data_IF_260523640788
#
_entry.id   IF_260523640788
#
_cell.length_a   1.000
_cell.length_b   1.000
_cell.length_c   1.000
_cell.angle_alpha   90.00
_cell.angle_beta   90.00
_cell.angle_gamma   90.00
#
_symmetry.space_group_name_H-M   'P 1'
#
loop_
_entity.id
_entity.type
_entity.pdbx_description
1 polymer ?
#
# COMPACT_ATOMS: atom_id res chain seq x y z
N UNK A 1 2.99 -55.27 -15.75
CA UNK A 1 2.83 -53.73 -16.42
C UNK A 1 1.86 -53.15 -15.29
N UNK A 2 1.84 -52.38 -14.17
CA UNK A 2 0.54 -51.63 -13.53
C UNK A 2 -0.09 -50.73 -14.20
N UNK A 3 -1.67 -51.63 -13.71
CA UNK A 3 -2.46 -50.61 -14.35
C UNK A 3 -3.06 -49.71 -13.74
N UNK A 4 -3.01 -48.49 -14.23
CA UNK A 4 -3.74 -46.99 -13.58
C UNK A 4 -4.59 -47.01 -12.65
N UNK A 5 -4.63 -45.94 -11.63
CA UNK A 5 -5.74 -45.90 -10.77
C UNK A 5 -6.57 -45.08 -11.15
N UNK A 6 -7.89 -45.08 -10.97
CA UNK A 6 -9.39 -44.45 -11.25
C UNK A 6 -9.04 -43.14 -10.66
N UNK A 7 -9.73 -41.76 -10.83
CA UNK A 7 -9.37 -40.41 -10.34
C UNK A 7 -10.73 -40.33 -9.08
N UNK A 8 -10.19 -39.54 -8.06
CA UNK A 8 -11.33 -39.44 -6.84
C UNK A 8 -12.62 -38.90 -7.26
N UNK A 9 -13.27 -39.09 -6.42
CA UNK A 9 -15.13 -38.70 -6.44
C UNK A 9 -15.06 -37.16 -6.15
N UNK A 10 -15.61 -36.26 -7.33
CA UNK A 10 -16.04 -35.08 -7.06
C UNK A 10 -17.13 -34.82 -6.65
N UNK A 11 -17.10 -34.28 -5.37
CA UNK A 11 -17.57 -33.74 -4.32
C UNK A 11 -18.94 -32.62 -5.21
N UNK A 12 -19.80 -33.13 -4.81
CA UNK A 12 -21.33 -32.12 -5.35
C UNK A 12 -20.81 -30.63 -5.11
N UNK A 13 -20.88 -29.60 -5.99
CA UNK A 13 -20.67 -28.12 -5.76
C UNK A 13 -22.46 -27.60 -5.41
N UNK A 14 -22.02 -27.56 -4.43
CA UNK A 14 -23.63 -26.32 -3.33
C UNK A 14 -23.71 -25.48 -4.83
N UNK A 15 -24.81 -25.14 -5.30
CA UNK A 15 -25.67 -24.36 -6.52
C UNK A 15 -25.75 -22.47 -5.51
N UNK A 16 -24.73 -21.87 -5.45
CA UNK A 16 -24.64 -20.59 -4.09
C UNK A 16 -25.67 -19.85 -5.16
N UNK A 17 -27.02 -19.77 -4.59
CA UNK A 17 -27.92 -18.68 -4.40
C UNK A 17 -27.19 -17.40 -4.36
N UNK A 18 -27.82 -16.67 -5.30
CA UNK A 18 -27.30 -14.92 -4.68
C UNK A 18 -28.96 -13.83 -4.93
N UNK A 19 -29.20 -13.59 -3.93
CA UNK A 19 -30.18 -12.97 -4.13
C UNK A 19 -29.85 -11.45 -3.66
N UNK A 20 -30.75 -11.22 -4.99
CA UNK A 20 -30.00 -9.58 -5.86
C UNK A 20 -31.01 -8.59 -5.01
N UNK A 21 -30.18 -8.03 -3.87
CA UNK A 21 -30.75 -7.01 -3.09
C UNK A 21 -31.16 -5.69 -3.66
N UNK A 22 -30.58 -5.06 -5.03
CA UNK A 22 -30.79 -4.35 -5.53
C UNK A 22 -32.34 -4.10 -6.73
N UNK A 23 -33.59 -4.35 -5.77
CA UNK A 23 -34.88 -4.63 -6.70
C UNK A 23 -35.29 -3.22 -6.28
N UNK A 24 -35.07 -2.43 -5.50
CA UNK A 24 -36.10 -1.03 -5.35
C UNK A 24 -35.07 0.06 -5.95
N UNK A 25 -34.06 -0.25 -6.83
CA UNK A 25 -33.26 1.51 -7.28
C UNK A 25 -34.16 1.73 -8.79
N UNK A 26 -34.19 2.53 -8.91
CA UNK A 26 -34.23 3.02 -10.11
C UNK A 26 -33.59 3.33 -11.08
N UNK A 27 -34.16 2.06 -12.36
CA UNK A 27 -33.08 2.13 -13.30
C UNK A 27 -32.79 3.41 -14.14
N UNK A 28 -31.64 3.78 -14.22
CA UNK A 28 -31.20 4.51 -15.56
C UNK A 28 -31.30 4.10 -16.29
N UNK A 29 -31.54 5.49 -17.63
CA UNK A 29 -32.17 5.51 -18.75
C UNK A 29 -30.77 4.79 -19.54
N UNK A 30 -31.07 4.05 -20.61
CA UNK A 30 -30.12 3.21 -21.47
C UNK A 30 -29.22 3.98 -21.73
N UNK A 31 -29.20 5.36 -22.10
CA UNK A 31 -28.18 5.93 -22.61
C UNK A 31 -27.19 6.83 -21.45
N UNK A 32 -27.74 6.33 -19.83
CA UNK A 32 -26.69 6.70 -18.79
C UNK A 32 -26.39 5.90 -18.30
N UNK A 33 -24.99 6.15 -17.92
CA UNK A 33 -24.07 5.62 -17.16
C UNK A 33 -23.50 6.00 -15.73
N UNK A 34 -23.70 6.30 -14.78
CA UNK A 34 -22.79 6.32 -13.72
C UNK A 34 -21.88 5.84 -13.81
N UNK A 35 -20.52 6.49 -14.22
CA UNK A 35 -19.30 6.38 -14.06
C UNK A 35 -18.98 7.33 -12.48
N UNK A 36 -17.32 6.85 -12.22
CA UNK A 36 -16.62 8.02 -10.91
C UNK A 36 -15.99 8.92 -11.85
N UNK A 37 -16.14 10.16 -11.68
CA UNK A 37 -15.41 10.96 -12.18
C UNK A 37 -13.79 10.87 -12.07
N UNK A 38 -13.01 10.63 -13.07
CA UNK A 38 -11.61 10.42 -12.99
C UNK A 38 -10.99 11.27 -12.14
N UNK A 39 -10.41 10.96 -10.91
CA UNK A 39 -9.49 11.71 -10.23
C UNK A 39 -7.74 11.71 -10.87
N UNK A 40 -7.94 12.93 -11.28
CA UNK A 40 -6.36 13.29 -11.97
C UNK A 40 -5.15 12.84 -10.37
N UNK A 41 -4.39 11.96 -10.44
CA UNK A 41 -3.31 11.86 -9.85
C UNK A 41 -2.19 12.08 -10.53
N UNK A 42 -0.87 12.25 -9.93
CA UNK A 42 0.94 12.17 -10.37
C UNK A 42 1.11 10.23 -10.30
N UNK A 43 1.55 10.12 -11.31
CA UNK A 43 2.02 8.35 -11.37
C UNK A 43 2.97 8.06 -10.17
N UNK A 44 2.08 7.04 -9.31
CA UNK A 44 3.20 6.41 -8.32
C UNK A 44 4.56 6.30 -8.44
N UNK A 45 5.99 6.93 -7.83
CA UNK A 45 6.92 6.99 -7.77
C UNK A 45 7.45 5.70 -8.31
N UNK A 46 8.48 5.60 -8.78
CA UNK A 46 9.41 4.17 -8.44
C UNK A 46 10.30 3.90 -7.40
N UNK A 47 10.05 2.79 -6.70
CA UNK A 47 10.73 2.51 -5.66
C UNK A 47 12.35 2.65 -5.45
N UNK A 48 13.34 2.76 -6.80
CA UNK A 48 14.43 3.11 -6.83
C UNK A 48 14.70 4.81 -6.16
N UNK A 49 13.70 5.83 -6.77
CA UNK A 49 13.80 7.01 -6.93
C UNK A 49 14.56 7.60 -5.00
N UNK A 50 15.15 8.41 -5.05
CA UNK A 50 15.78 8.75 -3.98
C UNK A 50 15.31 9.47 -2.78
N UNK A 51 15.52 9.86 -1.89
CA UNK A 51 15.04 10.25 -0.82
C UNK A 51 14.50 11.60 -1.35
N UNK A 52 14.60 12.20 -1.99
CA UNK A 52 14.03 13.68 -2.49
C UNK A 52 12.27 13.77 -3.05
N UNK A 53 12.37 12.33 -3.32
CA UNK A 53 10.56 11.96 -4.34
C UNK A 53 9.96 11.06 -3.03
N UNK A 54 9.00 11.80 -3.16
CA UNK A 54 7.88 11.17 -1.97
C UNK A 54 7.27 9.67 -2.62
N UNK A 55 7.23 8.82 -1.96
CA UNK A 55 6.27 7.74 -2.23
C UNK A 55 5.58 7.45 -1.99
N UNK A 56 4.44 7.49 -2.81
CA UNK A 56 3.14 7.88 -2.96
C UNK A 56 2.09 6.02 -3.27
N UNK A 57 1.34 5.88 -1.99
CA UNK A 57 0.53 4.38 -2.79
C UNK A 57 -1.19 5.05 -2.69
N UNK A 58 -1.43 5.28 -3.51
CA UNK A 58 -2.93 4.93 -4.12
C UNK A 58 -3.37 3.89 -3.83
N UNK A 59 -4.49 4.17 -2.70
CA UNK A 59 -5.74 3.06 -2.38
C UNK A 59 -6.69 3.19 -2.53
N UNK A 60 -7.30 1.94 -3.68
CA UNK A 60 -8.55 1.55 -4.56
C UNK A 60 -10.02 0.84 -3.44
N UNK A 61 -10.91 1.27 -3.66
CA UNK A 61 -11.82 0.06 -2.82
C UNK A 61 -11.84 -1.34 -3.12
N UNK A 62 -11.33 -1.51 -4.34
CA UNK A 62 -10.89 -3.26 -4.23
C UNK A 62 -9.64 -3.40 -3.88
N UNK A 63 -8.50 -2.72 -3.81
CA UNK A 63 -7.46 -2.99 -2.43
C UNK A 63 -7.48 -3.74 -1.77
N UNK A 64 -6.53 -4.88 -1.29
CA UNK A 64 -7.13 -5.27 -0.26
C UNK A 64 -5.91 -4.78 0.69
N UNK A 65 -6.59 -4.64 2.13
CA UNK A 65 -5.47 -4.21 3.07
C UNK A 65 -4.19 -4.27 3.31
N UNK A 66 -4.34 -5.94 3.14
CA UNK A 66 -2.15 -6.75 3.71
C UNK A 66 -1.76 -6.21 2.63
N UNK A 67 -2.13 -6.23 0.89
CA UNK A 67 -1.58 -5.54 -0.08
C UNK A 67 -0.76 -4.21 -0.06
N UNK A 68 -2.10 -3.38 0.70
CA UNK A 68 -1.08 -2.07 1.14
C UNK A 68 -0.42 -1.97 2.15
N UNK A 69 -0.35 -2.55 3.09
CA UNK A 69 0.32 -2.66 4.11
C UNK A 69 2.06 -3.25 4.03
N UNK A 70 2.03 -4.29 3.09
CA UNK A 70 3.22 -5.14 2.67
C UNK A 70 3.84 -4.03 1.37
N UNK A 71 3.38 -3.49 0.87
CA UNK A 71 3.72 -2.36 -0.35
C UNK A 71 4.36 -1.37 0.20
N UNK A 72 4.37 -1.17 1.53
CA UNK A 72 4.35 -0.15 2.64
C UNK A 72 5.87 -0.45 2.98
N UNK A 73 5.79 -1.89 3.68
CA UNK A 73 6.96 -2.61 3.87
C UNK A 73 8.37 -2.43 3.30
N UNK A 74 7.50 -2.98 1.97
CA UNK A 74 8.83 -2.75 0.82
C UNK A 74 9.52 -1.56 0.20
N UNK A 75 8.53 -0.48 0.79
CA UNK A 75 9.11 0.36 0.62
C UNK A 75 9.96 1.38 1.38
N UNK A 76 9.57 0.80 2.72
CA UNK A 76 10.52 1.58 3.67
C UNK A 76 11.74 0.48 4.02
N UNK A 77 11.57 -0.64 3.72
CA UNK A 77 12.78 -1.41 3.47
C UNK A 77 13.87 -1.19 2.45
N UNK A 78 13.23 -0.42 1.34
CA UNK A 78 14.04 0.06 0.58
C UNK A 78 15.01 1.56 1.25
N UNK A 79 14.17 2.19 1.75
CA UNK A 79 14.73 3.45 2.51
C UNK A 79 15.75 2.97 3.39
N UNK A 80 15.66 1.86 4.28
CA UNK A 80 16.54 1.34 5.08
C UNK A 80 17.87 0.77 4.23
N UNK A 81 17.80 0.37 3.22
CA UNK A 81 18.99 -0.22 2.68
C UNK A 81 19.32 1.01 1.93
N UNK A 82 18.99 2.04 1.74
CA UNK A 82 20.03 2.83 1.10
C UNK A 82 20.51 4.06 1.67
N UNK A 83 19.88 4.15 3.16
CA UNK A 83 20.31 4.89 4.13
C UNK A 83 21.47 4.12 4.73
N UNK A 84 21.49 2.90 4.94
CA UNK A 84 22.32 1.74 5.07
C UNK A 84 23.71 1.72 4.49
N UNK A 85 23.44 1.56 3.10
CA UNK A 85 23.82 1.65 1.94
C UNK A 85 25.93 2.62 2.08
N UNK A 86 25.71 3.72 2.68
CA UNK A 86 26.77 5.13 3.22
C UNK A 86 27.63 4.00 4.09
N UNK A 87 26.99 3.32 4.48
CA UNK A 87 28.18 2.64 5.71
C UNK A 87 28.62 2.28 5.71
N UNK A 88 28.53 0.82 4.54
CA UNK A 88 29.30 -0.40 3.77
C UNK A 88 30.49 0.30 3.19
N UNK A 89 30.33 1.64 2.22
CA UNK A 89 31.22 2.10 1.30
C UNK A 89 32.71 2.95 1.70
N UNK A 90 32.70 2.95 2.93
CA UNK A 90 33.60 3.70 3.69
C UNK A 90 35.05 2.37 4.07
N UNK A 91 35.47 2.06 3.49
CA UNK A 91 36.63 1.41 3.64
C UNK A 91 38.19 1.78 3.83
N UNK A 92 38.18 3.38 3.95
CA UNK A 92 39.13 4.31 3.59
C UNK A 92 38.71 5.78 4.15
N UNK A 93 38.08 6.39 4.92
CA UNK A 93 37.35 7.89 4.63
C UNK A 93 37.24 8.56 6.50
N UNK A 94 38.31 8.81 6.85
CA UNK A 94 38.45 9.92 7.62
C UNK A 94 37.14 9.28 8.87
N UNK A 95 37.90 9.56 10.34
CA UNK A 95 37.35 10.39 11.40
C UNK A 95 35.61 10.43 11.89
N UNK A 96 35.22 10.02 11.40
CA UNK A 96 33.24 9.49 12.01
C UNK A 96 32.99 8.85 13.09
N UNK A 97 32.72 8.95 14.32
CA UNK A 97 32.68 8.30 15.45
C UNK A 97 31.36 7.20 14.96
N UNK A 98 31.65 5.80 15.20
CA UNK A 98 29.78 5.14 15.33
C UNK A 98 28.60 5.94 15.71
N UNK A 99 28.58 6.49 16.80
CA UNK A 99 27.64 7.17 17.25
C UNK A 99 26.84 8.29 15.88
N UNK A 100 27.99 9.16 15.31
CA UNK A 100 28.18 10.13 14.09
C UNK A 100 27.11 9.42 13.16
N UNK A 101 27.63 8.20 12.75
CA UNK A 101 27.02 7.37 11.51
C UNK A 101 25.93 7.17 12.12
N UNK A 102 25.65 6.31 13.06
CA UNK A 102 23.87 6.06 13.40
C UNK A 102 23.58 7.12 13.47
N UNK A 103 23.90 8.36 13.63
CA UNK A 103 22.78 9.85 13.99
C UNK A 103 22.21 10.02 12.48
N UNK A 104 23.61 9.52 11.30
CA UNK A 104 23.09 10.35 9.88
C UNK A 104 22.36 9.20 9.35
N UNK A 105 22.14 8.18 9.33
CA UNK A 105 21.45 6.91 8.98
C UNK A 105 19.91 7.33 10.16
N UNK A 106 20.11 7.16 11.17
CA UNK A 106 18.23 7.87 11.74
C UNK A 106 18.20 8.89 10.80
N UNK A 107 18.67 10.19 10.80
CA UNK A 107 18.68 11.26 9.85
C UNK A 107 18.29 11.33 8.53
N UNK A 108 18.97 10.29 7.91
CA UNK A 108 18.35 9.83 6.46
C UNK A 108 16.87 9.00 6.43
N UNK A 109 16.68 8.44 7.33
CA UNK A 109 15.68 7.45 7.42
C UNK A 109 14.19 8.34 7.95
N UNK A 110 14.56 8.98 8.91
CA UNK A 110 13.42 10.51 9.23
C UNK A 110 13.56 11.32 7.75
N UNK A 111 13.88 11.26 7.08
CA UNK A 111 13.79 11.75 5.48
C UNK A 111 12.69 11.55 4.36
N UNK A 112 12.96 9.77 4.61
CA UNK A 112 12.29 9.36 3.60
C UNK A 112 10.72 8.61 4.40
N UNK A 113 9.38 9.14 3.74
CA UNK A 113 8.18 8.71 4.82
C UNK A 113 7.42 8.16 3.01
N UNK A 114 6.63 7.34 3.48
CA UNK A 114 5.76 6.54 2.51
C UNK A 114 4.11 7.37 2.76
N UNK A 115 3.63 7.86 1.60
CA UNK A 115 2.26 8.44 1.75
C UNK A 115 1.12 7.20 1.12
N UNK A 116 0.12 7.14 2.03
CA UNK A 116 -0.99 6.16 1.68
C UNK A 116 -1.61 7.08 1.41
N UNK A 117 -2.37 7.67 -0.23
CA UNK A 117 -3.40 8.38 -0.33
C UNK A 117 -4.62 7.87 -1.08
N UNK A 118 -5.68 7.92 -0.06
CA UNK A 118 -7.16 6.99 -0.15
C UNK A 118 -8.26 8.20 -0.14
N UNK A 119 -9.55 8.44 -1.40
CA UNK A 119 -10.69 9.15 -1.57
C UNK A 119 -11.59 8.59 -1.55
N UNK A 120 -12.91 8.99 -0.90
CA UNK A 120 -14.18 8.46 -0.98
C UNK A 120 -14.45 7.08 -0.36
N UNK A 121 -15.16 6.34 -0.56
CA UNK A 121 -14.87 4.49 0.23
C UNK A 121 -13.85 3.84 0.57
N UNK A 122 -12.62 4.58 -0.71
CA UNK A 122 -11.43 3.63 0.47
C UNK A 122 -10.73 4.50 1.19
N UNK A 123 -11.43 5.60 2.18
CA UNK A 123 -10.73 6.05 3.17
C UNK A 123 -10.66 4.94 4.18
N UNK A 124 -11.83 4.30 4.61
CA UNK A 124 -12.05 3.71 5.47
C UNK A 124 -10.78 2.36 5.76
N UNK A 125 -10.38 2.30 4.52
CA UNK A 125 -8.90 0.88 4.53
C UNK A 125 -8.06 1.81 4.67
N UNK A 126 -7.79 2.86 4.14
CA UNK A 126 -6.54 3.76 4.06
C UNK A 126 -6.24 3.67 5.97
N UNK A 127 -7.36 3.84 6.41
CA UNK A 127 -7.35 4.19 8.20
C UNK A 127 -6.74 3.24 8.86
N UNK A 128 -7.55 2.16 8.17
CA UNK A 128 -7.56 0.65 8.88
C UNK A 128 -6.27 -0.01 8.69
N UNK A 129 -5.28 0.60 7.31
CA UNK A 129 -3.81 0.06 7.17
C UNK A 129 -3.13 0.99 8.33
N UNK A 130 -3.44 2.26 8.17
CA UNK A 130 -2.64 2.88 9.58
C UNK A 130 -2.70 2.74 10.68
N UNK A 131 -3.73 1.80 11.17
CA UNK A 131 -4.41 0.99 12.28
C UNK A 131 -3.50 0.19 13.35
N UNK A 132 -3.38 -0.58 11.65
CA UNK A 132 -2.62 -1.83 11.60
C UNK A 132 -1.22 -2.14 11.78
N UNK A 133 -0.47 -0.65 11.08
CA UNK A 133 0.74 -0.07 10.99
C UNK A 133 0.96 0.98 12.49
N UNK A 134 -0.04 0.79 13.29
CA UNK A 134 0.64 1.61 14.56
C UNK A 134 0.93 0.50 15.48
N UNK A 135 -0.35 -0.25 15.46
CA UNK A 135 -0.68 -1.96 16.89
C UNK A 135 0.32 -2.42 16.51
N UNK A 136 0.81 -3.13 18.24
CA UNK A 136 1.87 -4.10 18.43
C UNK A 136 1.73 -4.90 17.59
N UNK A 137 1.03 -5.93 17.12
CA UNK A 137 0.72 -7.02 16.39
C UNK A 137 1.30 -6.87 14.90
N UNK A 138 1.55 -6.08 14.62
CA UNK A 138 1.38 -5.07 13.00
C UNK A 138 2.86 -4.60 12.74
N UNK A 139 3.66 -4.02 13.97
CA UNK A 139 4.91 -3.25 13.65
C UNK A 139 5.63 -1.84 14.15
N UNK A 140 4.87 -2.00 15.61
CA UNK A 140 5.19 -0.73 16.71
C UNK A 140 6.37 0.08 16.45
N UNK A 141 6.88 -0.31 15.33
CA UNK A 141 8.47 0.39 14.70
C UNK A 141 7.85 1.27 13.66
N UNK A 142 6.31 2.02 13.23
CA UNK A 142 6.31 2.92 12.46
C UNK A 142 5.42 3.83 13.38
N UNK A 143 5.92 5.17 12.78
CA UNK A 143 5.38 6.43 13.18
C UNK A 143 4.27 6.63 12.26
N UNK A 144 3.11 6.94 12.44
CA UNK A 144 2.27 6.94 11.30
C UNK A 144 1.39 8.34 11.61
N UNK A 145 1.16 8.82 11.05
CA UNK A 145 0.41 10.47 11.09
C UNK A 145 -0.65 10.25 9.75
N UNK A 146 -2.17 10.87 10.37
CA UNK A 146 -3.06 10.61 9.17
C UNK A 146 -3.56 12.45 9.24
N UNK A 147 -3.56 12.96 8.02
CA UNK A 147 -3.60 14.07 7.51
C UNK A 147 -4.84 14.19 6.32
N UNK A 148 -6.00 14.78 6.95
CA UNK A 148 -7.36 14.93 5.94
C UNK A 148 -6.61 16.28 4.90
N UNK A 149 -7.36 16.33 4.07
CA UNK A 149 -7.44 17.11 2.46
C UNK A 149 -8.14 17.03 1.59
N UNK A 150 -9.01 17.95 0.44
CA UNK A 150 -9.78 18.28 -0.22
C UNK A 150 -9.09 17.54 -1.72
N UNK A 151 -9.79 17.47 -2.60
CA UNK A 151 -8.90 16.97 -3.89
C UNK A 151 -10.79 17.57 -4.70
N UNK A 152 -10.30 18.57 -5.36
CA UNK A 152 -11.27 19.07 -7.14
C UNK A 152 -10.83 18.03 -8.09
N UNK A 153 -12.10 17.70 -8.45
CA UNK A 153 -12.82 17.16 -9.67
C UNK A 153 -13.10 17.82 -11.29
N UNK A 154 -12.76 18.01 -12.04
CA UNK A 154 -13.72 18.50 -13.53
C UNK A 154 -15.13 17.23 -13.67
N UNK A 155 -15.60 17.56 -14.12
CA UNK A 155 -16.85 16.72 -14.86
C UNK A 155 -16.74 17.70 -16.32
#
# INVERSE_FOLDING_TARGET
>A
MPQPTPPPPTKPQETLTFTKKNQNMTKLPKYAKITKRPIPHPTPSTPYTGSSVPKTIYVSTTTPKMSVVTRVRKLLRQAEKRATSGLHSTKGRGGKTQAERVAQVQEALRREEVHVKATGRAIAKAVAVGEYLRDAAGGAEFRVTVTTGSVLVVD
#
